data_IF_041132833328
#
_entry.id   IF_041132833328
#
_cell.length_a   1.000
_cell.length_b   1.000
_cell.length_c   1.000
_cell.angle_alpha   90.00
_cell.angle_beta   90.00
_cell.angle_gamma   90.00
#
_symmetry.space_group_name_H-M   'P 1'
#
loop_
_entity.id
_entity.type
_entity.pdbx_description
1 polymer ?
#
# COMPACT_ATOMS: atom_id res chain seq x y z
N UNK A 1 -3.09 -27.72 -11.30
CA UNK A 1 -3.00 -25.59 -11.51
C UNK A 1 -2.90 -25.57 -10.38
N UNK A 2 -3.44 -25.39 -9.12
CA UNK A 2 -2.84 -24.28 -7.91
C UNK A 2 -1.34 -25.37 -7.54
N UNK A 3 -1.60 -26.51 -7.04
CA UNK A 3 -0.47 -27.03 -6.87
C UNK A 3 0.90 -27.20 -7.61
N UNK A 4 0.93 -26.80 -8.86
CA UNK A 4 1.98 -26.76 -10.33
C UNK A 4 2.67 -25.47 -9.61
N UNK A 5 1.44 -24.30 -9.48
CA UNK A 5 1.70 -22.97 -9.40
C UNK A 5 2.81 -22.82 -8.11
N UNK A 6 2.31 -23.33 -6.48
CA UNK A 6 3.45 -23.54 -5.72
C UNK A 6 4.35 -24.02 -5.78
N UNK A 7 4.41 -25.01 -6.79
CA UNK A 7 5.80 -25.58 -6.81
C UNK A 7 6.76 -24.64 -8.06
N UNK A 8 5.96 -23.83 -8.84
CA UNK A 8 6.87 -23.20 -9.46
C UNK A 8 7.46 -21.78 -8.92
N UNK A 9 6.54 -21.37 -7.90
CA UNK A 9 7.19 -20.77 -7.06
C UNK A 9 7.98 -20.98 -6.15
N UNK A 10 8.18 -22.41 -5.32
CA UNK A 10 9.25 -23.09 -4.35
C UNK A 10 10.36 -23.51 -5.21
N UNK A 11 10.24 -23.49 -6.51
CA UNK A 11 12.00 -23.17 -7.19
C UNK A 11 12.97 -21.85 -7.24
N UNK A 12 11.71 -20.99 -7.06
CA UNK A 12 12.72 -19.92 -6.18
C UNK A 12 12.77 -19.60 -5.20
N UNK A 13 11.62 -19.84 -4.52
CA UNK A 13 11.81 -19.68 -2.65
C UNK A 13 11.75 -20.86 -1.73
N UNK A 14 11.99 -20.55 -0.84
CA UNK A 14 12.05 -21.93 0.02
C UNK A 14 10.69 -21.43 1.22
N UNK A 15 10.10 -21.93 1.72
CA UNK A 15 8.91 -22.03 2.60
C UNK A 15 9.82 -21.75 3.77
N UNK A 16 9.17 -21.04 4.73
CA UNK A 16 9.12 -21.27 5.80
C UNK A 16 9.22 -21.92 6.86
N UNK A 17 10.19 -22.53 7.89
CA UNK A 17 10.34 -23.58 8.39
C UNK A 17 9.25 -23.47 9.56
N UNK A 18 8.17 -25.03 9.44
CA UNK A 18 6.71 -24.72 10.35
C UNK A 18 7.34 -26.15 11.57
N UNK A 19 8.42 -25.80 11.63
CA UNK A 19 8.74 -27.20 12.52
C UNK A 19 8.30 -26.95 13.89
N UNK A 20 7.66 -27.92 14.33
CA UNK A 20 7.00 -28.23 15.83
C UNK A 20 6.55 -26.81 16.62
N UNK A 21 6.55 -25.83 16.01
CA UNK A 21 5.88 -24.27 17.02
C UNK A 21 4.35 -24.17 16.89
N UNK A 22 3.57 -24.83 17.75
CA UNK A 22 2.03 -24.44 17.82
C UNK A 22 1.67 -23.74 17.05
N UNK A 23 2.08 -22.30 17.28
CA UNK A 23 2.22 -20.91 16.99
C UNK A 23 1.71 -21.08 15.65
N UNK A 24 2.47 -22.11 14.61
CA UNK A 24 2.44 -21.80 13.23
C UNK A 24 1.12 -21.94 12.42
N UNK A 25 0.26 -23.18 13.60
CA UNK A 25 -1.07 -23.48 12.90
C UNK A 25 -0.87 -24.48 11.45
N UNK A 26 -0.09 -25.44 11.40
CA UNK A 26 0.40 -25.32 10.31
C UNK A 26 -0.33 -26.52 9.78
N UNK A 27 -1.54 -27.33 10.56
CA UNK A 27 -2.22 -27.79 9.92
C UNK A 27 -3.41 -27.00 8.89
N UNK A 28 -2.83 -25.66 8.88
CA UNK A 28 -3.89 -24.26 7.99
C UNK A 28 -3.19 -24.10 7.08
N UNK A 29 -1.81 -24.73 6.85
CA UNK A 29 -0.94 -23.87 5.97
C UNK A 29 -1.44 -23.90 4.10
N UNK A 30 -2.60 -25.32 3.68
CA UNK A 30 -2.15 -25.45 2.74
C UNK A 30 -3.83 -24.96 2.26
N UNK A 31 -4.44 -24.52 3.10
CA UNK A 31 -6.13 -23.78 3.24
C UNK A 31 -5.70 -22.31 2.53
N UNK A 32 -4.78 -22.12 2.15
CA UNK A 32 -4.31 -20.91 1.13
C UNK A 32 -4.19 -21.25 0.10
N UNK A 33 -4.60 -20.88 -0.98
CA UNK A 33 -3.81 -21.00 -2.65
C UNK A 33 -3.82 -19.67 -3.39
N UNK A 34 -2.60 -19.53 -4.18
CA UNK A 34 -2.43 -18.36 -4.96
C UNK A 34 -3.39 -18.04 -5.81
N UNK A 35 -3.53 -16.96 -6.22
CA UNK A 35 -4.32 -16.60 -7.32
C UNK A 35 -4.44 -17.27 -8.59
N UNK A 36 -5.46 -17.54 -9.33
CA UNK A 36 -5.89 -18.61 -10.40
C UNK A 36 -5.43 -17.82 -11.52
N UNK A 37 -4.61 -16.30 -11.83
CA UNK A 37 -4.75 -15.61 -12.92
C UNK A 37 -3.70 -14.70 -12.63
N UNK A 38 -2.46 -14.29 -13.38
CA UNK A 38 -1.73 -12.87 -13.02
C UNK A 38 -2.10 -12.14 -13.09
N UNK A 39 -3.93 -11.50 -13.91
CA UNK A 39 -4.19 -10.25 -14.59
C UNK A 39 -4.51 -9.82 -12.77
N UNK A 40 -5.17 -10.07 -12.28
CA UNK A 40 -5.31 -9.46 -10.52
C UNK A 40 -4.11 -8.43 -10.18
N UNK A 41 -2.95 -9.49 -10.22
CA UNK A 41 -1.97 -8.54 -9.53
C UNK A 41 -1.18 -7.91 -10.61
N UNK A 42 -1.28 -8.06 -11.85
CA UNK A 42 -1.12 -7.09 -12.89
C UNK A 42 -2.12 -5.57 -12.88
N UNK A 43 -3.19 -5.76 -12.88
CA UNK A 43 -4.08 -5.02 -12.79
C UNK A 43 -4.04 -4.05 -11.63
N UNK A 44 -3.62 -4.74 -9.79
CA UNK A 44 -2.86 -4.28 -8.95
C UNK A 44 -1.78 -3.03 -9.13
N UNK A 45 -0.38 -3.66 -9.82
CA UNK A 45 0.54 -2.77 -9.90
C UNK A 45 0.39 -1.61 -10.56
N UNK A 46 -0.20 -1.85 -11.38
CA UNK A 46 -0.37 -0.79 -12.92
C UNK A 46 -1.24 0.38 -12.19
N UNK A 47 -2.67 0.14 -11.94
CA UNK A 47 -3.64 0.65 -10.74
C UNK A 47 -2.08 2.11 -9.92
N UNK A 48 -1.81 1.00 -9.12
CA UNK A 48 -0.89 1.29 -8.34
C UNK A 48 0.54 2.89 -8.75
N UNK A 49 0.82 2.16 -9.78
CA UNK A 49 1.96 3.22 -10.69
C UNK A 49 1.06 4.11 -11.47
N UNK A 50 0.02 4.21 -12.10
CA UNK A 50 -0.47 5.26 -12.89
C UNK A 50 -1.30 6.16 -11.64
N UNK A 51 -2.02 5.91 -10.58
CA UNK A 51 -2.38 6.86 -9.72
C UNK A 51 -1.42 7.84 -9.23
N UNK A 52 0.07 7.09 -8.74
CA UNK A 52 1.05 7.94 -8.12
C UNK A 52 1.22 8.82 -9.65
N UNK A 53 1.93 8.33 -10.57
CA UNK A 53 2.49 9.07 -11.65
C UNK A 53 1.70 10.12 -12.04
N UNK A 54 0.04 9.69 -11.62
CA UNK A 54 -0.80 11.19 -12.32
C UNK A 54 -1.15 12.19 -11.11
N UNK A 55 -0.91 11.75 -9.88
CA UNK A 55 -0.79 12.51 -8.69
C UNK A 55 0.62 13.27 -8.66
N UNK A 56 1.62 12.40 -9.11
CA UNK A 56 3.06 13.44 -8.78
C UNK A 56 3.17 14.17 -9.77
N UNK A 57 3.00 13.93 -11.36
CA UNK A 57 2.66 15.02 -12.22
C UNK A 57 1.73 16.57 -11.72
N UNK A 58 -0.10 16.09 -11.15
CA UNK A 58 -0.34 17.17 -10.57
C UNK A 58 -0.09 17.46 -9.24
N UNK A 59 1.00 17.17 -8.60
CA UNK A 59 1.82 17.59 -7.56
C UNK A 59 2.89 18.65 -7.99
N UNK A 60 3.58 18.11 -8.88
CA UNK A 60 4.84 18.93 -9.25
C UNK A 60 4.46 20.20 -9.80
N UNK A 61 3.47 19.86 -11.29
CA UNK A 61 3.07 21.53 -11.96
C UNK A 61 1.69 21.98 -11.85
N UNK A 62 1.21 21.86 -11.00
CA UNK A 62 -0.28 22.17 -10.71
C UNK A 62 -0.58 22.63 -9.37
N UNK A 63 0.28 22.46 -8.29
CA UNK A 63 0.06 22.83 -6.70
C UNK A 63 0.81 24.00 -7.03
N UNK A 64 0.08 24.85 -6.39
CA UNK A 64 1.21 26.34 -6.08
C UNK A 64 0.98 26.63 -4.70
N UNK A 65 2.64 26.18 -4.37
CA UNK A 65 2.62 26.61 -2.54
C UNK A 65 2.85 27.70 -2.68
N UNK A 66 1.72 28.29 -1.34
CA UNK A 66 1.76 29.56 -0.76
C UNK A 66 3.11 30.23 -1.01
N UNK A 67 4.38 29.52 -0.09
CA UNK A 67 5.65 29.90 -0.33
C UNK A 67 6.74 30.05 -1.52
N UNK A 68 6.02 29.85 -2.98
CA UNK A 68 6.84 29.87 -4.00
C UNK A 68 5.80 30.26 -5.08
N UNK A 69 4.95 31.04 -4.76
CA UNK A 69 4.24 31.70 -6.19
C UNK A 69 4.84 32.70 -6.96
N UNK A 70 4.28 32.61 -7.59
CA UNK A 70 5.07 33.61 -9.10
C UNK A 70 4.09 34.73 -8.77
N UNK A 71 4.50 36.28 -9.10
CA UNK A 71 3.73 37.04 -9.22
C UNK A 71 2.23 37.01 -10.10
N UNK A 72 1.31 37.07 -9.63
CA UNK A 72 -0.13 37.17 -10.40
C UNK A 72 -0.42 35.57 -10.14
N UNK A 73 0.26 34.93 -9.56
CA UNK A 73 -0.62 33.63 -8.93
C UNK A 73 -1.13 33.35 -7.67
N UNK A 74 -2.43 32.67 -7.62
CA UNK A 74 -3.20 32.40 -6.75
C UNK A 74 -2.99 31.06 -5.63
N UNK A 75 -2.52 31.13 -4.73
CA UNK A 75 -2.00 29.72 -3.91
C UNK A 75 -3.02 28.41 -4.10
N UNK A 76 -3.05 27.57 -4.31
CA UNK A 76 -3.46 26.39 -4.05
C UNK A 76 -4.28 26.48 -2.65
N UNK A 77 -5.29 25.77 -2.47
CA UNK A 77 -5.62 25.64 -1.10
C UNK A 77 -4.88 25.09 -0.01
N UNK A 78 -4.77 24.86 1.32
CA UNK A 78 -4.13 23.92 2.46
C UNK A 78 -4.85 22.90 2.28
N UNK A 79 -5.62 22.69 2.07
CA UNK A 79 -6.89 21.60 2.46
C UNK A 79 -6.15 20.27 0.93
N UNK A 80 -6.26 21.14 -0.38
CA UNK A 80 -5.91 20.79 -1.56
C UNK A 80 -4.29 19.64 -1.33
N UNK A 81 -3.77 21.12 -0.78
CA UNK A 81 -2.21 20.43 -0.58
C UNK A 81 -1.93 19.21 -0.01
N UNK A 82 -2.66 19.05 1.55
CA UNK A 82 -3.00 18.20 2.36
C UNK A 82 -2.66 17.05 1.87
N UNK A 83 -4.43 16.90 0.88
CA UNK A 83 -5.05 16.18 0.34
C UNK A 83 -4.00 15.29 -1.30
N UNK A 84 -3.48 16.45 -1.82
CA UNK A 84 -2.27 15.43 -2.66
C UNK A 84 -1.38 14.83 -2.27
N UNK A 85 -0.70 15.92 -0.61
CA UNK A 85 0.48 15.48 0.09
C UNK A 85 0.63 13.78 0.39
N UNK A 86 -0.60 13.78 1.37
CA UNK A 86 -1.04 12.15 1.74
C UNK A 86 -1.65 11.47 0.88
N UNK A 87 -2.20 11.49 -0.01
CA UNK A 87 -2.18 10.46 -1.37
C UNK A 87 -1.55 10.01 -1.80
N UNK A 88 -0.36 11.02 -2.22
CA UNK A 88 0.69 10.55 -2.47
C UNK A 88 1.58 10.00 -2.28
N UNK A 89 1.68 10.37 -0.61
CA UNK A 89 2.56 9.33 0.63
C UNK A 89 2.33 7.95 0.51
N UNK A 90 0.86 7.91 0.59
CA UNK A 90 -0.05 6.31 0.86
C UNK A 90 0.30 5.90 -0.50
N UNK A 91 0.43 6.93 -1.69
CA UNK A 91 0.62 6.01 -2.93
C UNK A 91 2.07 5.30 -3.45
N UNK A 92 3.41 6.43 -2.76
CA UNK A 92 4.60 5.94 -2.60
C UNK A 92 4.70 4.77 -1.74
N UNK A 93 4.02 4.79 -0.63
CA UNK A 93 3.76 3.13 0.03
C UNK A 93 3.36 2.41 -0.39
N UNK A 94 2.35 2.20 -1.43
CA UNK A 94 1.89 1.72 -2.74
C UNK A 94 3.04 1.22 -3.55
N UNK A 95 3.82 1.96 -4.43
CA UNK A 95 4.73 1.56 -4.39
C UNK A 95 5.94 0.52 -4.07
N UNK A 96 6.41 1.00 -3.52
CA UNK A 96 6.84 0.02 -2.39
C UNK A 96 6.26 -1.45 -1.90
N UNK A 97 4.85 -1.25 -1.21
CA UNK A 97 4.36 -2.41 -1.30
C UNK A 97 4.70 -3.60 -2.78
N UNK A 98 3.94 -2.36 -3.92
CA UNK A 98 4.41 -3.41 -5.04
C UNK A 98 5.54 -3.67 -5.33
N UNK A 99 6.47 -3.37 -5.17
CA UNK A 99 7.93 -3.85 -5.15
C UNK A 99 8.13 -5.14 -3.87
N UNK A 100 7.65 -5.01 -2.90
CA UNK A 100 7.96 -5.95 -2.27
C UNK A 100 6.94 -6.94 -2.63
N UNK A 101 5.90 -7.29 -3.18
CA UNK A 101 5.18 -8.00 -3.45
C UNK A 101 5.84 -8.98 -4.78
N UNK A 102 6.82 -8.20 -5.99
CA UNK A 102 7.18 -8.48 -7.01
C UNK A 102 8.26 -9.03 -6.24
N UNK A 103 8.91 -9.01 -5.17
CA UNK A 103 10.58 -9.66 -4.46
C UNK A 103 9.68 -10.78 -4.54
N UNK A 104 8.85 -10.98 -3.93
CA UNK A 104 7.68 -12.73 -3.77
C UNK A 104 7.53 -13.17 -5.15
N UNK A 105 7.50 -12.54 -5.77
CA UNK A 105 6.94 -12.98 -7.57
C UNK A 105 5.57 -12.99 -7.65
N UNK A 106 4.88 -12.51 -6.29
CA UNK A 106 3.34 -12.53 -6.26
C UNK A 106 2.52 -11.71 -7.39
N UNK A 107 3.16 -10.69 -7.72
CA UNK A 107 2.39 -9.93 -8.79
C UNK A 107 1.92 -10.63 -10.31
N UNK A 108 2.76 -11.24 -10.77
CA UNK A 108 2.95 -12.17 -11.90
C UNK A 108 3.52 -13.70 -11.58
N UNK A 109 3.06 -14.55 -10.52
CA UNK A 109 3.84 -15.88 -10.52
C UNK A 109 4.16 -16.29 -11.22
N UNK A 110 3.01 -16.74 -12.97
CA UNK A 110 3.51 -17.13 -14.01
C UNK A 110 4.36 -16.55 -15.07
N UNK A 111 5.10 -15.15 -14.89
CA UNK A 111 5.88 -14.27 -15.84
C UNK A 111 6.72 -13.61 -14.91
N UNK A 112 8.02 -14.32 -14.41
CA UNK A 112 8.86 -14.10 -13.79
C UNK A 112 9.70 -12.96 -13.62
N UNK A 113 9.36 -12.59 -15.57
CA UNK A 113 10.30 -11.03 -15.83
C UNK A 113 9.60 -10.06 -16.21
N UNK A 114 8.09 -10.31 -16.05
CA UNK A 114 7.02 -9.07 -16.34
C UNK A 114 7.01 -8.74 -14.45
N UNK A 115 6.74 -9.44 -14.01
CA UNK A 115 7.14 -9.05 -12.28
C UNK A 115 8.55 -8.78 -11.67
N UNK A 116 9.26 -9.32 -12.19
CA UNK A 116 10.07 -7.83 -11.76
C UNK A 116 10.46 -7.01 -12.70
N UNK A 117 9.94 -6.50 -13.50
CA UNK A 117 10.16 -5.41 -14.49
C UNK A 117 8.93 -4.33 -14.04
N UNK A 118 7.88 -4.96 -13.04
CA UNK A 118 6.64 -4.36 -12.76
C UNK A 118 7.51 -3.47 -11.26
N UNK A 119 8.01 -4.82 -10.46
CA UNK A 119 8.93 -4.09 -9.12
C UNK A 119 10.05 -3.05 -9.43
N UNK A 120 10.82 -3.56 -10.58
CA UNK A 120 11.53 -2.64 -10.91
C UNK A 120 11.67 -1.33 -11.15
N UNK A 121 10.18 -0.93 -12.21
CA UNK A 121 9.69 0.07 -12.56
C UNK A 121 9.05 0.68 -11.04
N UNK A 122 8.37 0.06 -10.30
CA UNK A 122 7.52 0.62 -9.25
C UNK A 122 8.50 1.35 -7.98
N UNK A 123 9.86 0.46 -7.84
CA UNK A 123 10.89 1.31 -6.91
C UNK A 123 11.69 1.96 -7.62
N UNK A 124 12.00 1.95 -8.70
CA UNK A 124 12.45 3.13 -9.56
C UNK A 124 11.85 4.55 -9.65
N UNK A 125 10.78 4.35 -9.69
CA UNK A 125 10.16 5.83 -9.27
C UNK A 125 9.42 6.45 -8.17
N UNK A 126 9.98 5.11 -7.01
CA UNK A 126 9.90 5.92 -5.61
C UNK A 126 10.75 5.98 -5.35
N UNK A 127 11.99 6.22 -5.45
CA UNK A 127 13.48 6.69 -5.09
C UNK A 127 14.49 6.47 -5.81
N UNK A 128 14.35 5.52 -7.36
CA UNK A 128 15.83 5.15 -7.94
C UNK A 128 16.69 4.13 -7.26
N UNK A 129 15.73 3.09 -6.09
CA UNK A 129 16.64 2.06 -5.16
C UNK A 129 16.55 1.31 -6.15
N UNK A 130 17.83 0.37 -5.52
CA UNK A 130 18.28 -1.20 -6.58
C UNK A 130 17.28 -2.10 -5.79
N UNK A 131 16.49 -2.97 -7.08
CA UNK A 131 15.54 -3.90 -7.26
C UNK A 131 16.39 -4.86 -6.50
N UNK A 132 17.59 -5.17 -7.32
CA UNK A 132 18.36 -6.67 -6.70
C UNK A 132 18.82 -6.64 -5.23
N UNK A 133 19.43 -5.38 -4.69
CA UNK A 133 19.68 -4.91 -3.40
C UNK A 133 18.32 -5.17 -2.15
N UNK A 134 17.42 -4.59 -2.70
CA UNK A 134 16.31 -5.08 -2.37
C UNK A 134 15.83 -5.93 -1.69
N UNK A 135 15.68 -7.18 -3.00
CA UNK A 135 15.28 -8.34 -3.08
C UNK A 135 15.75 -8.89 -2.32
N UNK A 136 17.43 -9.06 -2.32
CA UNK A 136 18.23 -9.93 -1.70
C UNK A 136 18.23 -9.86 0.05
N UNK A 137 17.71 -8.54 0.19
CA UNK A 137 18.03 -8.29 1.60
C UNK A 137 16.60 -8.51 2.15
N UNK A 138 15.73 -8.30 1.80
CA UNK A 138 14.27 -8.52 1.82
C UNK A 138 14.09 -10.48 2.11
N UNK A 139 15.05 -10.73 1.61
CA UNK A 139 15.15 -12.26 1.17
C UNK A 139 15.61 -13.01 2.50
N UNK A 140 16.97 -12.12 3.03
CA UNK A 140 17.49 -12.13 4.22
C UNK A 140 16.91 -12.04 5.55
N UNK A 141 16.12 -10.86 5.57
CA UNK A 141 14.93 -10.95 6.38
C UNK A 141 13.90 -11.75 6.54
N UNK A 142 13.45 -12.67 5.50
CA UNK A 142 12.67 -13.79 5.70
C UNK A 142 13.60 -15.31 6.11
N UNK A 143 14.67 -14.94 5.79
CA UNK A 143 15.72 -16.43 6.42
C UNK A 143 15.96 -16.26 7.65
N UNK A 144 16.31 -15.16 8.39
CA UNK A 144 16.80 -15.15 9.31
C UNK A 144 16.00 -13.89 10.16
N UNK A 145 14.43 -14.01 10.15
CA UNK A 145 13.62 -12.68 11.49
C UNK A 145 14.78 -12.57 12.39
N UNK A 146 14.56 -11.72 12.80
CA UNK A 146 14.36 -10.50 13.87
C UNK A 146 15.92 -11.72 14.37
N UNK A 147 17.07 -12.25 13.43
CA UNK A 147 18.17 -12.77 14.12
C UNK A 147 19.57 -11.16 14.43
N UNK A 148 19.61 -11.17 15.29
CA UNK A 148 20.52 -10.01 15.85
C UNK A 148 21.67 -9.50 14.73
N UNK A 149 21.94 -8.62 13.88
CA UNK A 149 23.35 -8.51 12.90
C UNK A 149 22.51 -9.37 11.81
N UNK A 150 22.35 -10.49 11.51
CA UNK A 150 21.66 -11.21 10.32
C UNK A 150 20.61 -10.17 9.19
N UNK A 151 19.46 -10.05 10.36
CA UNK A 151 18.44 -9.85 9.74
C UNK A 151 18.93 -8.13 9.41
N UNK A 152 18.53 -7.19 8.25
CA UNK A 152 18.92 -6.04 7.73
C UNK A 152 17.67 -5.66 8.27
N UNK A 153 17.13 -5.67 9.05
CA UNK A 153 15.53 -5.13 9.26
C UNK A 153 15.29 -5.25 10.85
N UNK A 154 16.31 -5.87 11.38
CA UNK A 154 16.21 -5.84 12.95
C UNK A 154 16.95 -5.31 13.89
N UNK A 155 16.28 -4.55 15.08
CA UNK A 155 17.19 -3.31 15.50
C UNK A 155 18.54 -4.22 16.43
N UNK A 156 19.73 -4.00 15.85
CA UNK A 156 20.95 -4.16 16.04
C UNK A 156 21.57 -3.64 17.40
N UNK A 157 20.58 -4.39 18.24
CA UNK A 157 20.92 -4.36 19.89
C UNK A 157 19.54 -2.73 20.67
N UNK A 158 19.35 -2.14 19.95
CA UNK A 158 19.23 -0.72 20.26
C UNK A 158 17.32 -0.62 19.59
N UNK A 159 16.17 -1.28 20.10
CA UNK A 159 15.09 -0.92 19.43
C UNK A 159 14.59 0.60 19.64
N UNK A 160 15.41 1.23 20.04
CA UNK A 160 14.75 3.04 19.93
C UNK A 160 14.18 2.98 18.72
N UNK A 161 12.82 3.61 18.79
CA UNK A 161 12.27 3.73 17.26
C UNK A 161 13.27 4.87 16.13
N UNK A 162 13.82 5.93 16.51
CA UNK A 162 14.59 7.03 15.79
C UNK A 162 15.78 6.03 15.56
N UNK A 163 16.86 5.35 16.10
CA UNK A 163 17.70 4.65 16.14
C UNK A 163 17.69 3.68 15.17
N UNK A 164 16.65 2.98 14.93
CA UNK A 164 16.43 1.84 14.09
C UNK A 164 15.99 2.46 12.91
N UNK A 165 14.94 3.22 13.31
CA UNK A 165 14.80 3.78 11.18
C UNK A 165 15.64 4.63 10.66
N UNK A 166 16.76 5.06 11.45
CA UNK A 166 18.35 5.41 10.67
C UNK A 166 18.99 4.28 9.90
N UNK A 167 18.81 3.27 11.02
CA UNK A 167 19.57 1.92 10.42
C UNK A 167 19.38 1.29 9.47
N UNK A 168 17.65 1.01 9.43
CA UNK A 168 16.69 0.80 8.92
C UNK A 168 17.12 1.25 6.95
N UNK A 169 16.71 2.91 7.29
CA UNK A 169 17.29 3.81 6.00
C UNK A 169 18.89 3.59 5.81
N UNK A 170 19.71 3.87 6.24
CA UNK A 170 20.81 3.26 5.77
C UNK A 170 21.41 1.62 5.21
N UNK A 171 20.14 0.97 5.69
CA UNK A 171 20.62 -0.50 5.08
C UNK A 171 20.70 -0.46 3.47
N UNK A 172 19.59 0.49 3.58
CA UNK A 172 18.59 -0.18 1.83
C UNK A 172 19.21 1.42 1.07
N UNK A 173 19.40 2.62 1.14
CA UNK A 173 20.17 3.36 0.80
C UNK A 173 21.37 3.45 0.23
N UNK A 174 21.87 3.92 -1.13
CA UNK A 174 22.84 4.16 -1.92
C UNK A 174 23.38 5.29 -2.52
N UNK A 175 24.89 5.81 -2.95
CA UNK A 175 25.18 7.10 -3.22
C UNK A 175 24.62 6.80 -4.35
N UNK A 176 24.82 5.90 -5.68
CA UNK A 176 24.38 6.05 -6.45
C UNK A 176 22.79 6.58 -6.60
N UNK A 177 22.10 5.90 -5.57
CA UNK A 177 20.94 6.38 -5.68
C UNK A 177 20.54 7.78 -5.47
N UNK A 178 21.43 8.40 -4.76
CA UNK A 178 21.25 10.08 -4.62
C UNK A 178 21.99 10.77 -5.69
N UNK A 179 22.60 10.40 -6.39
CA UNK A 179 23.50 10.63 -7.77
C UNK A 179 21.90 10.84 -8.77
N UNK A 180 21.00 9.66 -8.90
CA UNK A 180 20.30 9.27 -9.79
C UNK A 180 19.21 10.10 -9.42
N UNK A 181 18.63 10.47 -8.33
CA UNK A 181 17.51 11.53 -7.65
C UNK A 181 18.10 12.94 -7.75
N UNK A 182 19.35 13.19 -7.76
CA UNK A 182 19.79 14.74 -7.90
C UNK A 182 20.16 14.87 -9.77
N UNK A 183 20.30 14.24 -10.49
CA UNK A 183 19.88 14.04 -12.03
C UNK A 183 18.81 14.82 -12.45
N UNK A 184 17.78 13.33 -11.69
CA UNK A 184 16.52 13.73 -11.67
C UNK A 184 16.06 15.13 -11.94
N UNK A 185 16.20 15.28 -10.37
CA UNK A 185 15.88 16.82 -10.11
C UNK A 185 15.58 17.97 -10.87
N UNK A 186 17.60 17.64 -11.47
CA UNK A 186 17.70 19.08 -12.36
C UNK A 186 17.22 19.13 -13.64
N UNK A 187 17.03 17.67 -14.17
CA UNK A 187 15.56 17.69 -15.42
C UNK A 187 14.29 18.30 -15.31
N UNK A 188 13.76 17.79 -13.86
CA UNK A 188 12.42 18.51 -13.68
C UNK A 188 12.79 20.08 -13.36
N UNK A 189 13.55 20.43 -13.00
CA UNK A 189 13.60 21.74 -12.66
C UNK A 189 13.35 22.01 -14.43
N UNK A 190 14.40 21.66 -14.63
CA UNK A 190 14.19 22.14 -16.53
C UNK A 190 12.98 21.98 -17.46
N UNK A 191 12.20 21.18 -16.95
CA UNK A 191 10.97 20.97 -17.27
C UNK A 191 9.63 21.46 -16.56
N UNK A 192 10.12 22.81 -15.87
CA UNK A 192 9.31 23.68 -15.22
C UNK A 192 9.22 23.30 -14.09
N UNK A 193 9.05 22.56 -13.40
CA UNK A 193 8.80 21.82 -12.20
C UNK A 193 9.49 22.43 -10.83
N UNK A 194 8.33 23.44 -10.37
CA UNK A 194 9.02 24.17 -9.17
C UNK A 194 10.18 23.34 -8.34
N UNK A 195 11.21 23.68 -7.62
CA UNK A 195 11.52 23.00 -6.85
C UNK A 195 10.94 22.48 -5.29
N UNK A 196 10.54 23.91 -4.96
CA UNK A 196 9.25 24.02 -3.47
C UNK A 196 8.60 22.33 -3.92
N UNK A 197 7.99 22.37 -5.26
CA UNK A 197 7.43 21.06 -5.34
C UNK A 197 7.92 19.95 -5.26
N UNK A 198 9.32 19.78 -5.87
CA UNK A 198 9.73 18.78 -5.70
C UNK A 198 9.97 18.23 -4.00
N UNK A 199 10.90 19.14 -3.36
CA UNK A 199 10.92 19.04 -2.43
C UNK A 199 9.74 18.45 -1.32
N UNK A 200 8.35 19.19 -1.21
CA UNK A 200 7.50 18.30 -1.07
C UNK A 200 6.81 17.39 -1.01
N UNK A 201 6.59 16.93 -2.85
CA UNK A 201 5.99 15.63 -3.64
C UNK A 201 7.11 14.41 -3.83
N UNK A 202 8.66 15.19 -4.55
CA UNK A 202 9.46 14.12 -4.34
C UNK A 202 10.23 13.76 -3.35
N UNK A 203 10.79 14.67 -2.35
CA UNK A 203 12.07 14.11 -1.23
C UNK A 203 10.68 14.30 -0.26
N UNK A 204 9.77 14.58 0.75
CA UNK A 204 9.45 14.89 1.82
C UNK A 204 7.82 13.39 1.80
N UNK A 205 7.50 13.64 0.76
CA UNK A 205 6.23 12.41 0.59
C UNK A 205 6.94 11.15 0.53
N UNK A 206 8.07 10.47 -0.11
CA UNK A 206 8.45 9.29 0.04
C UNK A 206 9.55 9.27 1.26
N UNK A 207 9.57 10.22 1.90
CA UNK A 207 10.88 9.83 3.55
C UNK A 207 9.37 9.79 4.36
N UNK A 208 8.41 10.21 4.48
CA UNK A 208 6.68 10.05 5.18
C UNK A 208 6.61 8.39 4.96
N UNK A 209 6.63 8.18 3.53
CA UNK A 209 6.46 6.33 2.91
C UNK A 209 6.87 5.48 3.40
N UNK A 210 8.59 5.94 3.75
CA UNK A 210 9.61 5.23 4.04
C UNK A 210 9.37 4.71 5.90
N UNK A 211 8.97 6.01 6.57
CA UNK A 211 8.78 5.66 7.67
C UNK A 211 7.39 4.99 8.03
N UNK A 212 6.37 5.01 7.69
CA UNK A 212 4.99 4.23 7.49
C UNK A 212 5.76 2.69 7.43
N UNK A 213 5.83 2.59 6.21
CA UNK A 213 6.68 0.70 6.24
C UNK A 213 7.45 0.88 7.03
N UNK A 214 8.41 1.43 7.50
CA UNK A 214 9.11 1.23 8.45
C UNK A 214 8.00 0.94 10.05
N UNK A 215 7.74 1.89 10.04
CA UNK A 215 6.86 1.65 11.43
C UNK A 215 5.84 0.48 11.15
N UNK A 216 4.90 0.15 10.30
CA UNK A 216 3.64 -0.87 10.50
C UNK A 216 4.59 -2.04 10.07
N UNK A 217 5.63 -2.26 8.99
CA UNK A 217 6.31 -3.72 8.42
C UNK A 217 7.49 -3.70 9.18
N UNK A 218 8.26 -3.10 9.90
CA UNK A 218 8.96 -3.94 10.55
C UNK A 218 9.25 -3.66 12.28
N UNK A 219 8.74 -2.09 12.82
CA UNK A 219 8.93 -1.63 14.03
C UNK A 219 8.54 -2.29 14.34
N UNK A 220 6.87 -2.38 14.53
CA UNK A 220 5.56 -2.55 15.44
C UNK A 220 5.83 -4.36 15.25
N UNK A 221 5.63 -5.11 14.03
CA UNK A 221 5.80 -6.11 13.83
C UNK A 221 6.64 -6.78 14.74
N UNK A 222 8.21 -6.33 14.64
CA UNK A 222 9.21 -7.17 15.23
C UNK A 222 9.72 -6.43 16.83
N UNK A 223 9.13 -5.42 17.32
CA UNK A 223 9.64 -4.92 18.18
C UNK A 223 9.07 -5.56 19.29
N UNK A 224 10.78 -5.57 19.95
CA UNK A 224 10.59 -6.25 21.36
C UNK A 224 10.02 -6.05 22.40
N UNK A 225 8.89 -7.34 23.49
CA UNK A 225 8.98 -6.91 24.30
C UNK A 225 10.19 -6.14 25.83
N UNK A 226 9.16 -5.81 26.86
CA UNK A 226 10.73 -5.15 27.58
C UNK A 226 11.54 -6.09 28.13
N UNK A 227 12.53 -6.04 28.27
CA UNK A 227 13.59 -7.42 28.72
C UNK A 227 13.95 -8.32 27.98
N UNK A 228 12.83 -8.64 26.70
CA UNK A 228 13.47 -9.64 25.65
C UNK A 228 14.52 -9.23 25.17
N UNK A 229 16.00 -10.28 24.89
CA UNK A 229 16.88 -10.10 24.80
C UNK A 229 17.13 -11.88 23.72
N UNK A 230 17.52 -11.60 22.99
CA UNK A 230 17.81 -12.20 21.67
C UNK A 230 17.18 -12.28 20.40
N UNK A 231 16.97 -13.68 19.50
CA UNK A 231 16.38 -13.41 18.19
C UNK A 231 14.60 -13.65 18.54
N UNK A 232 14.53 -12.58 17.42
CA UNK A 232 13.04 -12.64 17.41
C UNK A 232 12.18 -13.24 15.80
N UNK A 233 12.30 -14.91 16.44
CA UNK A 233 11.90 -15.50 14.96
C UNK A 233 10.39 -15.23 14.33
N UNK A 234 10.08 -15.43 13.14
CA UNK A 234 8.72 -14.94 12.29
C UNK A 234 7.62 -15.33 12.86
N UNK A 235 7.47 -16.51 13.43
CA UNK A 235 6.37 -17.25 14.51
C UNK A 235 6.31 -16.01 16.04
N UNK A 236 7.25 -15.54 16.12
CA UNK A 236 6.69 -14.44 17.50
C UNK A 236 6.36 -12.81 16.73
N UNK A 237 6.68 -12.81 15.54
CA UNK A 237 6.36 -11.25 14.78
C UNK A 237 4.66 -11.17 14.93
N UNK A 238 4.37 -9.88 15.23
CA UNK A 238 2.68 -9.19 15.69
C UNK A 238 2.19 -9.32 14.65
N UNK A 239 0.44 -9.48 14.53
CA UNK A 239 -0.39 -9.26 13.70
C UNK A 239 -1.45 -8.32 14.19
N UNK A 240 -1.51 -6.64 13.71
CA UNK A 240 -2.62 -6.27 14.08
C UNK A 240 -4.09 -6.20 14.13
N UNK A 241 -4.38 -5.79 15.07
CA UNK A 241 -5.76 -6.19 14.90
C UNK A 241 -6.83 -5.32 15.07
N UNK A 242 -6.62 -4.28 13.73
CA UNK A 242 -7.43 -3.40 12.87
C UNK A 242 -8.25 -4.29 12.05
N UNK A 243 -9.55 -3.06 11.75
CA UNK A 243 -10.45 -3.64 10.70
C UNK A 243 -9.51 -3.90 9.81
N UNK A 244 -10.20 -4.48 8.51
CA UNK A 244 -9.46 -4.22 6.86
C UNK A 244 -9.20 -3.12 6.41
N UNK A 245 -10.29 -2.20 6.72
CA UNK A 245 -9.77 -0.96 5.75
C UNK A 245 -8.76 -0.08 6.92
N UNK A 246 -9.03 -0.01 8.20
CA UNK A 246 -7.63 0.41 8.86
C UNK A 246 -5.75 -0.28 8.18
N UNK A 247 -6.62 -1.38 8.29
CA UNK A 247 -5.40 -1.98 8.06
C UNK A 247 -4.43 -1.99 6.11
N UNK A 248 -5.65 -1.85 5.62
CA UNK A 248 -5.17 -0.83 4.40
C UNK A 248 -4.31 0.58 4.19
N UNK A 249 -5.35 1.04 5.12
CA UNK A 249 -4.68 2.71 5.27
C UNK A 249 -3.27 2.92 5.85
N UNK A 250 -3.38 2.16 7.05
CA UNK A 250 -1.50 2.27 7.25
C UNK A 250 -0.51 1.33 7.04
N UNK A 251 -0.40 0.83 5.65
CA UNK A 251 0.24 -0.51 4.98
C UNK A 251 -0.05 -1.19 4.17
N UNK A 252 -1.28 -1.24 3.66
CA UNK A 252 -1.63 -2.33 2.34
C UNK A 252 -1.77 -3.05 3.05
N UNK A 253 -2.46 -4.15 4.38
CA UNK A 253 -2.78 -5.15 4.99
C UNK A 253 -0.88 -5.53 5.54
N UNK A 254 -0.05 -5.17 5.13
CA UNK A 254 1.55 -5.12 5.50
C UNK A 254 1.31 -5.27 6.69
N UNK A 255 0.36 -4.71 7.87
CA UNK A 255 0.76 -5.17 9.40
C UNK A 255 -0.25 -6.03 9.88
N UNK A 256 -0.37 -7.17 8.91
CA UNK A 256 -0.19 -8.62 9.05
C UNK A 256 0.92 -9.56 8.77
N UNK A 257 1.74 -9.13 9.40
CA UNK A 257 3.22 -9.55 9.25
C UNK A 257 3.66 -10.74 9.45
N UNK A 258 2.45 -11.23 10.61
CA UNK A 258 2.63 -12.93 10.59
C UNK A 258 1.99 -13.87 9.61
N UNK A 259 1.12 -13.45 8.79
CA UNK A 259 0.85 -13.83 8.12
C UNK A 259 1.57 -14.12 6.54
N UNK A 260 2.49 -12.58 6.83
CA UNK A 260 3.17 -12.51 5.38
C UNK A 260 4.24 -13.16 5.24
N UNK A 261 5.10 -13.45 6.87
CA UNK A 261 6.27 -14.41 6.76
C UNK A 261 5.44 -15.86 6.42
N UNK A 262 4.67 -16.00 6.66
CA UNK A 262 3.45 -17.51 7.07
C UNK A 262 3.29 -17.87 5.23
N UNK A 263 2.94 -17.08 4.93
CA UNK A 263 2.33 -17.23 3.85
C UNK A 263 2.84 -16.16 2.22
N UNK A 264 4.56 -16.35 2.43
CA UNK A 264 5.01 -15.40 1.52
C UNK A 264 4.91 -15.33 -0.11
N UNK A 265 4.29 -16.00 -0.43
CA UNK A 265 2.88 -16.49 -1.76
C UNK A 265 1.99 -16.10 -1.85
N UNK A 266 1.30 -15.04 -1.24
CA UNK A 266 0.42 -14.82 -0.61
C UNK A 266 0.14 -12.45 -0.81
N UNK A 267 0.01 -12.06 -2.04
CA UNK A 267 0.17 -10.65 -2.20
C UNK A 267 -0.54 -10.28 -1.37
N UNK A 268 -0.18 -8.80 -0.84
CA UNK A 268 -0.75 -7.98 0.36
C UNK A 268 -1.87 -7.68 0.53
N UNK A 269 -2.84 -8.03 -0.71
CA UNK A 269 -4.43 -8.01 -0.71
C UNK A 269 -4.98 -9.27 -0.61
N UNK A 270 -4.77 -10.18 -0.33
CA UNK A 270 -4.33 -11.49 -0.03
C UNK A 270 -4.37 -11.70 1.19
N UNK A 271 -3.57 -11.43 1.93
CA UNK A 271 -3.22 -11.47 3.90
C UNK A 271 -4.38 -11.40 4.55
N UNK A 272 -5.24 -10.54 4.09
CA UNK A 272 -7.06 -10.54 5.18
C UNK A 272 -7.14 -11.84 5.45
N UNK A 273 -6.99 -12.76 4.10
CA UNK A 273 -7.86 -14.34 3.96
C UNK A 273 -6.33 -14.98 4.46
N UNK A 274 -5.74 -14.82 4.39
CA UNK A 274 -4.74 -15.75 5.61
C UNK A 274 -4.91 -15.34 6.58
N UNK A 275 -5.44 -14.51 6.91
CA UNK A 275 -5.95 -13.76 8.33
C UNK A 275 -6.84 -15.03 8.78
N UNK A 276 -7.71 -15.04 8.08
CA UNK A 276 -9.31 -15.71 8.57
C UNK A 276 -9.07 -16.89 8.24
N UNK A 277 -8.26 -17.41 7.67
CA UNK A 277 -7.84 -19.11 7.55
C UNK A 277 -6.94 -18.90 9.03
N UNK A 278 -5.84 -18.85 9.47
CA UNK A 278 -5.13 -18.72 10.49
C UNK A 278 -6.23 -18.34 11.67
N UNK A 279 -7.11 -17.90 11.99
CA UNK A 279 -8.34 -17.80 13.03
C UNK A 279 -9.41 -19.23 13.23
N UNK A 280 -9.25 -19.40 12.18
CA UNK A 280 -9.86 -20.59 11.86
C UNK A 280 -11.77 -20.14 11.68
N UNK A 281 -12.25 -20.39 9.98
CA UNK A 281 -13.46 -20.24 9.61
C UNK A 281 -14.60 -20.53 10.56
N UNK A 282 -14.80 -19.85 11.24
CA UNK A 282 -16.48 -19.63 11.70
C UNK A 282 -16.58 -18.06 11.85
N UNK A 283 -16.71 -17.62 10.34
CA UNK A 283 -17.04 -16.71 10.06
C UNK A 283 -17.19 -16.82 8.59
N UNK A 284 -18.56 -17.85 8.24
CA UNK A 284 -19.13 -18.06 6.84
C UNK A 284 -19.99 -16.57 6.28
N UNK A 285 -20.29 -16.87 5.09
CA UNK A 285 -20.09 -15.41 4.38
C UNK A 285 -21.72 -14.80 4.20
N UNK A 286 -20.81 -13.26 5.30
CA UNK A 286 -22.01 -12.63 5.14
C UNK A 286 -22.33 -11.73 3.93
N UNK A 287 -23.17 -10.87 3.54
CA UNK A 287 -22.90 -10.21 2.60
C UNK A 287 -21.66 -9.81 1.96
N UNK A 288 -20.80 -9.57 1.17
CA UNK A 288 -20.20 -8.74 0.65
C UNK A 288 -20.27 -7.43 1.38
N UNK A 289 -19.45 -6.70 1.89
CA UNK A 289 -19.29 -5.30 2.72
C UNK A 289 -18.86 -5.28 1.21
N UNK A 290 -20.16 -4.22 1.19
CA UNK A 290 -20.03 -3.20 0.26
C UNK A 290 -18.64 -2.59 -0.52
N UNK A 291 -17.81 -2.65 -1.70
CA UNK A 291 -16.77 -1.80 -2.03
C UNK A 291 -16.64 -0.58 -1.45
N UNK A 292 -15.57 -0.14 -0.36
CA UNK A 292 -14.84 0.87 0.22
C UNK A 292 -14.91 2.03 -1.11
N UNK A 293 -15.57 1.99 -2.23
CA UNK A 293 -15.59 3.17 -3.12
C UNK A 293 -16.48 4.13 -2.34
N UNK A 294 -17.01 3.51 -1.38
CA UNK A 294 -17.58 4.53 0.03
C UNK A 294 -17.19 5.25 0.70
N UNK A 295 -16.10 4.53 1.14
CA UNK A 295 -15.02 5.13 2.44
C UNK A 295 -14.33 5.98 1.92
N UNK A 296 -13.62 6.01 0.54
CA UNK A 296 -12.67 7.10 0.18
C UNK A 296 -13.89 8.61 -0.42
N UNK A 297 -14.86 8.14 -0.76
CA UNK A 297 -15.90 9.64 -0.63
C UNK A 297 -16.46 10.10 0.52
N UNK A 298 -16.20 9.42 1.82
CA UNK A 298 -16.74 9.41 3.16
C UNK A 298 -15.52 10.57 4.06
N UNK A 299 -14.18 10.03 3.57
CA UNK A 299 -12.93 10.70 4.12
C UNK A 299 -12.18 11.53 3.41
N UNK A 300 -12.87 12.22 1.63
CA UNK A 300 -13.14 13.02 0.57
C UNK A 300 -14.11 14.11 1.55
N UNK A 301 -15.75 13.41 1.62
CA UNK A 301 -16.97 14.34 1.90
C UNK A 301 -16.32 15.00 3.78
N UNK A 302 -16.10 14.01 4.24
CA UNK A 302 -16.07 14.72 5.66
C UNK A 302 -15.07 15.68 5.94
N UNK A 303 -13.78 15.69 4.91
CA UNK A 303 -13.26 16.87 4.48
C UNK A 303 -13.75 18.36 3.52
N UNK A 304 -14.72 18.05 3.04
CA UNK A 304 -15.49 18.90 2.88
C UNK A 304 -16.74 19.48 3.64
N UNK A 305 -17.06 18.41 4.58
CA UNK A 305 -18.06 18.76 5.41
C UNK A 305 -17.22 20.50 6.52
N UNK A 306 -16.33 19.97 7.15
CA UNK A 306 -15.33 21.00 7.61
C UNK A 306 -15.06 22.14 7.19
N UNK A 307 -15.36 22.17 5.90
CA UNK A 307 -15.06 23.88 4.85
C UNK A 307 -16.18 24.50 5.14
N UNK A 308 -17.01 23.88 5.47
CA UNK A 308 -18.61 24.42 4.95
C UNK A 308 -19.35 25.06 6.10
N UNK A 309 -18.82 25.10 7.52
CA UNK A 309 -19.09 25.65 9.18
C UNK A 309 -21.17 25.92 8.90
N UNK A 310 -21.23 24.69 9.11
CA UNK A 310 -22.72 24.83 9.42
C UNK A 310 -22.77 23.72 10.86
N UNK A 311 -23.75 23.86 11.53
CA UNK A 311 -23.17 23.44 13.08
C UNK A 311 -24.86 22.09 13.14
N UNK A 312 -24.30 21.26 13.69
CA UNK A 312 -25.18 19.89 13.87
C UNK A 312 -26.52 19.95 14.29
N UNK A 313 -27.77 19.21 13.91
CA UNK A 313 -28.84 19.53 14.13
C UNK A 313 -29.07 18.40 15.49
N UNK A 314 -29.83 19.45 16.45
CA UNK A 314 -30.18 18.90 17.77
C UNK A 314 -31.34 17.67 17.18
N UNK A 315 -31.00 16.54 18.32
CA UNK A 315 -32.18 15.64 18.18
C UNK A 315 -33.23 16.14 19.10
N UNK A 316 -34.62 16.18 18.08
CA UNK A 316 -36.11 16.21 18.49
C UNK A 316 -36.40 14.32 19.08
N UNK A 317 -36.20 14.39 20.63
CA UNK A 317 -37.24 13.35 21.42
C UNK A 317 -38.63 13.80 21.08
N UNK A 318 -39.97 12.99 20.93
CA UNK A 318 -41.00 13.45 20.50
C UNK A 318 -41.93 14.07 22.38
N UNK A 319 -42.28 14.98 21.93
CA UNK A 319 -43.44 15.09 23.07
C UNK A 319 -44.44 14.60 23.51
N UNK A 320 -44.98 14.26 24.72
CA UNK A 320 -45.98 13.73 25.23
C UNK A 320 -46.32 14.96 26.44
N UNK A 321 -47.79 15.07 26.43
CA UNK A 321 -48.56 16.08 27.38
C UNK A 321 -47.92 17.32 27.90
N UNK A 322 -49.19 17.72 27.79
CA UNK A 322 -49.60 18.72 29.00
C UNK A 322 -49.41 20.09 29.13
N UNK A 323 -50.37 20.89 29.00
CA UNK A 323 -50.72 22.22 29.90
C UNK A 323 -50.01 23.43 30.35
N UNK A 324 -50.72 24.50 30.11
CA UNK A 324 -51.10 25.83 30.60
C UNK A 324 -50.10 26.79 30.81
N UNK A 325 -50.44 28.18 30.11
CA UNK A 325 -50.66 29.52 30.54
C UNK A 325 -49.85 30.24 30.50
N UNK A 326 -50.29 31.66 29.91
CA UNK A 326 -50.29 33.11 30.56
C UNK A 326 -48.73 33.65 30.31
N UNK A 327 -48.81 34.51 29.69
CA UNK A 327 -48.50 36.15 29.61
C UNK A 327 -47.24 36.80 29.38
N UNK A 328 -47.47 37.53 28.12
CA UNK A 328 -46.75 38.85 28.56
C UNK A 328 -44.95 39.62 27.48
N UNK A 329 -45.08 40.56 27.33
CA UNK A 329 -43.55 41.17 27.15
C UNK A 329 -43.55 41.80 25.79
N UNK A 330 -44.52 42.79 25.01
CA UNK A 330 -43.19 44.04 24.51
C UNK A 330 -42.09 43.44 24.15
N UNK A 331 -41.44 44.03 22.60
CA UNK A 331 -41.15 45.26 22.53
C UNK A 331 -39.89 45.04 21.42
N UNK A 332 -40.70 45.99 19.87
CA UNK A 332 -39.43 46.42 19.54
C UNK A 332 -38.56 45.15 18.14
N UNK A 333 -37.97 45.64 16.96
CA UNK A 333 -37.96 46.45 16.23
C UNK A 333 -37.34 46.87 15.15
N UNK A 334 -37.38 46.89 14.18
CA UNK A 334 -36.49 47.14 12.89
C UNK A 334 -35.77 46.28 12.19
N UNK A 335 -36.23 45.54 11.02
CA UNK A 335 -35.86 46.01 9.23
C UNK A 335 -34.83 45.43 8.83
N UNK A 336 -34.86 44.65 7.69
CA UNK A 336 -33.60 45.41 6.38
C UNK A 336 -33.75 43.54 5.97
N UNK A 337 -34.42 43.86 4.69
CA UNK A 337 -34.39 42.95 3.93
C UNK A 337 -33.67 43.06 2.59
N UNK A 338 -32.67 42.30 2.34
CA UNK A 338 -31.40 42.10 1.20
C UNK A 338 -31.83 40.67 0.18
N UNK A 339 -32.31 41.14 -0.92
CA UNK A 339 -32.31 39.76 -1.88
C UNK A 339 -31.63 39.12 -2.33
N UNK A 340 -31.82 37.59 -2.21
CA UNK A 340 -30.32 36.74 -2.90
C UNK A 340 -30.57 36.95 -4.33
N UNK A 341 -29.57 36.87 -5.13
CA UNK A 341 -29.16 36.51 -6.68
C UNK A 341 -28.83 34.90 -6.56
N UNK A 342 -28.77 34.27 -7.88
CA UNK A 342 -28.14 32.68 -7.88
C UNK A 342 -27.05 32.40 -8.00
N UNK A 343 -26.43 31.35 -7.29
CA UNK A 343 -25.53 30.85 -7.71
C UNK A 343 -25.54 30.03 -8.80
N UNK A 344 -24.52 30.36 -9.77
CA UNK A 344 -24.60 29.59 -11.65
C UNK A 344 -22.41 30.40 -11.76
N UNK A 345 -21.88 30.04 -10.99
CA UNK A 345 -20.66 29.98 -11.35
C UNK A 345 -19.37 29.44 -10.31
N UNK A 346 -19.26 28.56 -10.87
CA UNK A 346 -18.24 27.66 -10.47
C UNK A 346 -17.80 26.58 -11.37
N UNK A 347 -16.06 26.54 -11.58
CA UNK A 347 -15.67 25.49 -12.71
C UNK A 347 -16.16 24.13 -12.83
N UNK A 348 -16.45 23.67 -13.99
CA UNK A 348 -16.07 22.25 -14.04
C UNK A 348 -14.85 21.82 -14.13
N UNK A 349 -14.97 20.54 -13.31
CA UNK A 349 -13.91 19.61 -13.48
C UNK A 349 -13.75 18.78 -14.67
N UNK A 350 -12.36 18.88 -15.11
CA UNK A 350 -12.90 18.94 -17.19
C UNK A 350 -12.93 17.17 -17.29
N UNK A 351 -13.58 16.82 -17.62
CA UNK A 351 -14.51 15.68 -18.57
C UNK A 351 -13.50 14.72 -18.22
N UNK A 352 -12.18 14.86 -18.96
CA UNK A 352 -11.47 13.79 -19.31
C UNK A 352 -10.80 12.94 -17.43
N UNK A 353 -11.27 13.91 -15.92
CA UNK A 353 -11.16 12.93 -15.07
C UNK A 353 -12.14 12.66 -14.40
N UNK A 354 -13.12 12.61 -14.90
CA UNK A 354 -14.05 11.60 -14.47
C UNK A 354 -13.74 10.54 -15.75
N UNK A 355 -13.87 10.84 -17.25
CA UNK A 355 -13.59 9.21 -17.38
C UNK A 355 -12.40 8.26 -17.41
N UNK A 356 -11.43 9.28 -16.28
CA UNK A 356 -10.19 8.49 -15.76
C UNK A 356 -10.49 7.41 -14.85
N UNK A 357 -11.37 7.99 -13.52
CA UNK A 357 -12.48 7.10 -12.81
C UNK A 357 -13.29 6.31 -12.92
N UNK A 358 -13.75 6.42 -14.35
CA UNK A 358 -15.18 5.19 -14.45
C UNK A 358 -14.74 4.25 -15.37
N UNK A 359 -13.22 4.57 -16.20
CA UNK A 359 -12.57 3.42 -16.39
C UNK A 359 -12.21 2.81 -16.18
N UNK A 360 -11.31 2.94 -14.34
CA UNK A 360 -10.73 2.47 -13.30
C UNK A 360 -11.79 1.51 -12.46
N UNK A 361 -12.56 2.19 -12.23
CA UNK A 361 -13.99 1.62 -11.64
C UNK A 361 -14.77 0.22 -12.84
N UNK A 362 -14.59 0.94 -14.02
CA UNK A 362 -15.08 -0.67 -14.36
C UNK A 362 -13.89 -1.86 -15.42
N UNK A 363 -12.66 -1.47 -15.15
CA UNK A 363 -11.68 -2.83 -14.59
C UNK A 363 -11.96 -3.54 -13.53
N UNK A 364 -12.09 -2.75 -12.13
CA UNK A 364 -12.45 -3.36 -11.16
C UNK A 364 -13.75 -4.24 -11.03
N UNK A 365 -14.67 -3.68 -12.01
CA UNK A 365 -15.50 -4.70 -12.06
C UNK A 365 -16.14 -5.52 -13.18
N UNK A 366 -15.46 -5.70 -14.05
CA UNK A 366 -15.77 -6.56 -15.76
C UNK A 366 -14.83 -7.79 -15.22
N UNK A 367 -15.23 -8.10 -14.07
CA UNK A 367 -14.93 -9.41 -14.35
C UNK A 367 -15.76 -11.23 -13.73
N UNK A 368 -16.80 -11.22 -14.96
CA UNK A 368 -17.38 -12.24 -14.18
C UNK A 368 -19.17 -12.21 -15.58
N UNK A 369 -18.52 -13.81 -16.30
CA UNK A 369 -19.52 -14.42 -17.29
C UNK A 369 -19.42 -13.62 -18.59
N UNK A 370 -19.26 -14.30 -19.33
CA UNK A 370 -19.85 -15.37 -20.15
C UNK A 370 -19.05 -16.93 -20.94
N UNK A 371 -19.10 -18.26 -20.76
CA UNK A 371 -20.20 -19.01 -20.45
C UNK A 371 -20.80 -19.91 -22.01
N UNK A 372 -20.02 -20.77 -22.30
CA UNK A 372 -20.72 -21.69 -22.94
C UNK A 372 -20.08 -22.97 -24.07
N UNK A 373 -19.43 -23.52 -23.90
CA UNK A 373 -19.57 -24.67 -25.02
C UNK A 373 -18.36 -25.18 -26.12
N UNK A 374 -17.71 -26.49 -26.78
CA UNK A 374 -17.97 -27.85 -26.70
C UNK A 374 -16.76 -28.15 -26.96
N UNK A 375 -17.00 -29.49 -27.16
CA UNK A 375 -15.99 -30.38 -27.56
C UNK A 375 -14.60 -30.71 -28.07
N UNK A 376 -14.18 -31.90 -27.45
CA UNK A 376 -13.31 -33.02 -28.54
C UNK A 376 -11.99 -32.40 -28.94
N UNK A 377 -11.01 -33.72 -28.32
CA UNK A 377 -9.80 -34.48 -28.95
C UNK A 377 -8.75 -34.30 -27.63
N UNK A 378 -8.45 -35.87 -28.06
CA UNK A 378 -6.95 -36.33 -27.36
C UNK A 378 -6.53 -37.13 -28.64
N UNK A 379 -5.16 -37.50 -28.41
CA UNK A 379 -3.96 -37.20 -27.77
C UNK A 379 -2.66 -37.01 -29.22
N UNK A 380 -1.62 -35.98 -29.16
CA UNK A 380 -0.33 -36.75 -29.80
C UNK A 380 0.86 -36.44 -28.97
N UNK A 381 1.82 -37.61 -29.01
CA UNK A 381 2.94 -37.64 -28.48
C UNK A 381 4.06 -36.87 -29.07
N UNK A 382 4.99 -36.38 -28.23
CA UNK A 382 6.77 -36.02 -28.48
C UNK A 382 7.29 -35.91 -27.08
N UNK A 383 8.38 -36.93 -27.47
CA UNK A 383 9.85 -36.99 -26.23
C UNK A 383 10.33 -35.95 -26.41
N UNK A 384 11.35 -35.20 -25.45
CA UNK A 384 12.84 -35.04 -25.14
C UNK A 384 13.40 -33.72 -25.43
N UNK A 385 13.94 -33.34 -24.70
CA UNK A 385 15.06 -33.36 -23.69
C UNK A 385 16.10 -32.46 -24.10
N UNK A 386 16.46 -31.31 -23.03
CA UNK A 386 17.62 -30.77 -22.51
C UNK A 386 17.78 -30.48 -21.22
N UNK A 387 18.83 -31.23 -20.07
CA UNK A 387 19.68 -31.00 -19.42
C UNK A 387 20.24 -29.66 -19.08
N UNK A 388 20.19 -29.60 -17.18
CA UNK A 388 20.72 -28.84 -16.63
C UNK A 388 22.53 -28.37 -17.03
N UNK A 389 23.02 -27.29 -16.25
CA UNK A 389 24.02 -26.96 -15.76
C UNK A 389 23.84 -26.56 -14.65
N UNK A 390 24.45 -26.75 -13.52
CA UNK A 390 24.57 -26.59 -12.42
C UNK A 390 26.57 -26.19 -12.55
N UNK A 391 27.21 -24.96 -12.14
CA UNK A 391 28.46 -25.41 -11.62
C UNK A 391 28.37 -25.08 -10.39
N UNK A 392 29.43 -26.29 -9.72
CA UNK A 392 29.20 -26.05 -8.30
C UNK A 392 30.97 -25.33 -7.84
N UNK A 393 31.18 -24.96 -7.13
CA UNK A 393 32.52 -24.16 -6.67
C UNK A 393 32.79 -25.00 -5.25
N UNK A 394 33.93 -25.88 -5.35
CA UNK A 394 34.35 -25.92 -4.15
C UNK A 394 34.92 -24.92 -3.24
N UNK A 395 35.19 -25.30 -1.67
CA UNK A 395 36.01 -24.35 -0.69
C UNK A 395 37.34 -25.03 -0.79
N UNK A 396 38.23 -23.29 -0.88
CA UNK A 396 39.72 -23.16 -0.91
C UNK A 396 39.69 -23.52 0.90
N UNK A 397 40.69 -24.59 1.50
CA UNK A 397 40.98 -24.65 2.49
C UNK A 397 42.39 -23.59 2.90
N UNK A 398 42.46 -22.79 3.83
CA UNK A 398 44.13 -22.10 4.30
C UNK A 398 44.18 -22.80 5.51
N UNK A 399 45.52 -23.46 5.49
CA UNK A 399 46.32 -23.76 6.30
C UNK A 399 47.77 -22.67 6.36
N UNK A 400 47.55 -22.25 7.20
CA UNK A 400 48.93 -21.21 8.29
C UNK A 400 48.59 -20.35 9.13
#
# INVERSE_FOLDING_TARGET
>A
MAEDILKLWQRQYHLPREDSDKRTLRERVHLYRPPRSDLGGIAVAVTVIALWATLFVYGLWFVKLPWALKVGETATSWATIAAVFFSLEFLYTGLFITTHDAMHGTIALRNRRLNDFLGQLAISLYAWFDYSVLHRKHWEHHNHTGEPRVDPDFHRGNPNLAVWFAQFMVSYMTLSQFLKIAVWSNLLLLAGAPLANQLLFMTAAPILSAFRLFYYGTYVPHHPEKGHTGAMPWQVSRTSSASRLQSFLTCYHFDLHWEHHRWPYAPWWELPKCRQIARGAALAPGPLPVPAAAAATAATAAAAAAATGSPAPASRAGSASSASAAASGFGSGHSGSVAAQPLSSLPLLSEGVKGLVEGAMELVAGGSSSGGGGEGGKPGAGEHGLLQRQRQLAPVGVMA
#
